data_IF_884881882554
#
_entry.id   IF_884881882554
#
_cell.length_a   1.000
_cell.length_b   1.000
_cell.length_c   1.000
_cell.angle_alpha   90.00
_cell.angle_beta   90.00
_cell.angle_gamma   90.00
#
_symmetry.space_group_name_H-M   'P 1'
#
loop_
_entity.id
_entity.type
_entity.pdbx_description
1 polymer ?
#
# COMPACT_ATOMS: atom_id res chain seq x y z
N UNK A 1 -29.25 12.96 -22.89
CA UNK A 1 -28.90 11.55 -22.38
C UNK A 1 -27.96 11.40 -21.51
N UNK A 2 -27.78 11.06 -20.42
CA UNK A 2 -27.29 11.25 -19.12
C UNK A 2 -26.17 11.14 -18.45
N UNK A 3 -25.06 11.75 -18.62
CA UNK A 3 -23.52 11.63 -17.89
C UNK A 3 -23.87 10.90 -16.64
N UNK A 4 -24.50 11.39 -15.87
CA UNK A 4 -24.85 10.96 -14.62
C UNK A 4 -25.52 9.41 -14.28
N UNK A 5 -25.75 8.51 -15.25
CA UNK A 5 -25.89 7.27 -15.51
C UNK A 5 -24.85 6.71 -15.22
N UNK A 6 -24.13 7.12 -16.17
CA UNK A 6 -22.60 6.20 -15.85
C UNK A 6 -21.50 6.62 -15.37
N UNK A 7 -21.65 7.05 -14.82
CA UNK A 7 -20.97 7.40 -13.20
C UNK A 7 -21.25 6.12 -12.05
N UNK A 8 -22.95 5.77 -12.53
CA UNK A 8 -23.19 5.01 -11.23
C UNK A 8 -23.11 3.41 -11.76
N UNK A 9 -23.17 3.08 -12.99
CA UNK A 9 -22.66 1.61 -13.33
C UNK A 9 -21.37 0.89 -13.26
N UNK A 10 -20.19 1.95 -12.52
CA UNK A 10 -18.57 1.53 -12.20
C UNK A 10 -18.07 1.55 -11.46
N UNK A 11 -19.36 1.10 -10.51
CA UNK A 11 -18.45 0.59 -8.66
C UNK A 11 -18.52 -1.28 -9.11
N UNK A 12 -17.43 -1.35 -9.44
CA UNK A 12 -16.58 -3.24 -9.59
C UNK A 12 -15.22 -2.76 -9.07
N UNK A 13 -14.74 -3.14 -7.81
CA UNK A 13 -13.62 -3.66 -7.31
C UNK A 13 -12.79 -4.37 -7.94
N UNK A 14 -12.48 -4.74 -9.33
CA UNK A 14 -11.89 -5.33 -10.17
C UNK A 14 -10.99 -4.43 -10.91
N UNK A 15 -11.15 -3.09 -11.08
CA UNK A 15 -10.96 -2.64 -12.18
C UNK A 15 -9.64 -1.52 -12.03
N UNK A 16 -9.22 -1.36 -10.56
CA UNK A 16 -8.02 -0.43 -10.53
C UNK A 16 -6.76 -1.23 -10.24
N UNK A 17 -6.73 -2.87 -9.52
CA UNK A 17 -5.67 -3.70 -9.74
C UNK A 17 -5.15 -3.95 -11.13
N UNK A 18 -6.12 -4.56 -12.06
CA UNK A 18 -5.73 -5.04 -13.34
C UNK A 18 -5.49 -3.63 -14.00
N UNK A 19 -6.27 -2.03 -14.31
CA UNK A 19 -5.25 -0.93 -14.52
C UNK A 19 -4.02 -1.05 -14.07
N UNK A 20 -3.95 -0.79 -13.11
CA UNK A 20 -2.37 -0.91 -12.36
C UNK A 20 -0.85 -2.18 -12.40
N UNK A 21 -1.85 -3.41 -12.68
CA UNK A 21 -0.98 -4.15 -13.49
C UNK A 21 -0.73 -4.25 -15.16
N UNK A 22 -1.85 -3.72 -15.43
CA UNK A 22 -1.62 -3.33 -16.90
C UNK A 22 -1.02 -1.93 -17.47
N UNK A 23 -0.93 -1.13 -16.86
CA UNK A 23 -0.32 0.31 -17.00
C UNK A 23 1.11 -0.65 -16.60
N UNK A 24 1.49 -1.34 -15.56
CA UNK A 24 2.21 -1.69 -14.77
C UNK A 24 3.30 -2.36 -16.75
N UNK A 25 2.22 -3.53 -17.19
CA UNK A 25 2.54 -4.34 -18.25
C UNK A 25 2.93 -4.11 -19.65
N UNK A 26 1.82 -2.81 -19.73
CA UNK A 26 2.27 -1.56 -20.82
C UNK A 26 3.70 -0.86 -20.70
N UNK A 27 4.12 -0.50 -19.41
CA UNK A 27 5.00 0.29 -19.60
C UNK A 27 6.44 -0.18 -20.04
N UNK A 28 6.08 -1.50 -19.72
CA UNK A 28 7.24 -2.76 -19.45
C UNK A 28 7.48 -2.92 -21.01
N UNK A 29 6.32 -3.03 -21.44
CA UNK A 29 6.44 -3.21 -23.43
C UNK A 29 6.77 -2.37 -23.61
N UNK A 30 6.42 -1.33 -23.37
CA UNK A 30 7.34 -0.34 -24.38
C UNK A 30 8.29 0.03 -23.84
N UNK A 31 8.98 -0.23 -22.72
CA UNK A 31 10.49 -0.07 -22.40
C UNK A 31 11.62 -0.99 -23.31
N UNK A 32 11.58 -1.76 -24.12
CA UNK A 32 11.72 -2.74 -25.08
C UNK A 32 12.02 -2.15 -26.45
N UNK A 33 11.47 -1.29 -26.78
CA UNK A 33 11.34 -0.72 -27.97
C UNK A 33 12.33 0.25 -28.49
N UNK A 34 13.18 0.71 -28.32
CA UNK A 34 14.60 0.23 -27.79
C UNK A 34 15.28 0.69 -26.98
N UNK A 35 15.49 2.55 -27.38
CA UNK A 35 16.22 3.86 -26.72
C UNK A 35 15.75 5.01 -26.62
N UNK A 36 14.51 5.51 -27.46
CA UNK A 36 14.07 6.25 -27.26
C UNK A 36 12.46 6.82 -25.89
N UNK A 37 12.37 5.92 -26.15
CA UNK A 37 11.41 5.56 -24.48
C UNK A 37 12.29 5.47 -23.08
N UNK A 38 13.78 4.89 -22.84
CA UNK A 38 14.17 5.75 -21.77
C UNK A 38 13.73 6.72 -21.04
N UNK A 39 13.32 7.77 -21.49
CA UNK A 39 13.05 9.37 -21.13
C UNK A 39 11.33 8.71 -20.52
N UNK A 40 10.43 7.84 -21.00
CA UNK A 40 9.05 8.11 -20.53
C UNK A 40 8.30 7.20 -19.89
N UNK A 41 9.26 6.35 -19.49
CA UNK A 41 8.95 5.47 -18.31
C UNK A 41 9.45 5.92 -17.06
N UNK A 42 10.54 6.77 -17.05
CA UNK A 42 11.21 8.24 -15.72
C UNK A 42 9.94 8.80 -15.61
N UNK A 43 9.58 9.70 -16.90
CA UNK A 43 8.55 10.89 -16.82
C UNK A 43 7.60 10.44 -16.51
N UNK A 44 6.38 8.95 -16.83
CA UNK A 44 5.21 8.71 -16.38
C UNK A 44 5.48 8.30 -14.89
N UNK A 45 6.62 7.55 -14.25
CA UNK A 45 6.77 7.35 -13.17
C UNK A 45 6.92 8.73 -12.14
N UNK A 46 7.34 9.62 -12.52
CA UNK A 46 7.48 11.10 -12.22
C UNK A 46 6.28 11.98 -11.75
N UNK A 47 5.33 11.85 -13.04
CA UNK A 47 4.31 11.93 -13.21
C UNK A 47 3.30 11.81 -12.48
N UNK A 48 3.28 9.91 -12.16
CA UNK A 48 2.58 9.55 -11.03
C UNK A 48 2.75 9.89 -9.77
N UNK A 49 4.23 9.99 -9.03
CA UNK A 49 4.43 10.46 -7.55
C UNK A 49 3.79 12.43 -7.96
N UNK A 50 3.71 12.56 -9.12
CA UNK A 50 3.57 14.61 -8.84
C UNK A 50 1.93 13.87 -8.56
N UNK A 51 1.10 13.30 -9.68
CA UNK A 51 -0.67 13.32 -9.34
C UNK A 51 -0.89 12.70 -8.30
N UNK A 52 0.06 12.14 -7.34
CA UNK A 52 -0.45 11.46 -5.85
C UNK A 52 0.00 12.81 -4.98
N UNK A 53 0.88 13.75 -5.34
CA UNK A 53 1.04 14.91 -4.49
C UNK A 53 0.14 15.61 -4.69
N UNK A 54 -0.49 16.12 -5.86
CA UNK A 54 -1.35 17.29 -6.74
C UNK A 54 -2.72 16.48 -5.87
N UNK A 55 -2.84 15.57 -5.99
CA UNK A 55 -4.62 14.98 -5.41
C UNK A 55 -4.42 14.98 -4.09
N UNK A 56 -3.52 15.02 -3.32
CA UNK A 56 -3.43 15.68 -1.61
C UNK A 56 -3.54 17.03 -0.89
N UNK A 57 -3.32 17.99 -2.15
CA UNK A 57 -3.16 18.82 -2.01
C UNK A 57 -4.75 19.99 -1.73
N UNK A 58 -5.35 21.04 -0.61
CA UNK A 58 -6.28 21.75 -0.99
C UNK A 58 -6.51 22.93 -2.55
N UNK A 59 -7.35 23.39 -2.97
CA UNK A 59 -7.84 24.21 -3.75
C UNK A 59 -6.66 25.29 -3.70
N UNK A 60 -6.75 25.87 -2.80
CA UNK A 60 -5.35 26.91 -2.26
C UNK A 60 -4.34 26.58 -2.65
N UNK A 61 -4.02 25.62 -2.34
CA UNK A 61 -2.43 25.45 -2.26
C UNK A 61 -2.23 25.02 -3.92
N UNK A 62 -3.28 24.58 -4.47
CA UNK A 62 -3.21 23.93 -6.06
C UNK A 62 -2.91 25.14 -6.97
N UNK A 63 -3.86 26.87 -6.59
CA UNK A 63 -3.81 27.88 -7.15
C UNK A 63 -2.12 28.33 -7.61
N UNK A 64 -1.39 27.73 -6.35
CA UNK A 64 0.05 28.05 -7.02
C UNK A 64 0.90 27.22 -7.99
N UNK A 65 -0.30 26.12 -8.70
CA UNK A 65 0.22 25.48 -10.01
C UNK A 65 -0.43 25.70 -11.28
N UNK A 66 -1.94 26.50 -10.95
CA UNK A 66 -3.26 26.16 -12.15
C UNK A 66 -2.51 27.63 -12.48
N UNK A 67 -3.20 28.32 -13.83
CA UNK A 67 -3.75 29.85 -13.82
C UNK A 67 -4.62 30.40 -12.83
N UNK A 68 -4.14 31.66 -12.40
CA UNK A 68 -4.36 32.57 -11.63
C UNK A 68 -6.21 32.66 -11.82
N UNK A 69 -6.52 32.36 -12.67
CA UNK A 69 -7.99 32.79 -13.56
C UNK A 69 -8.48 31.35 -13.35
N UNK A 70 -7.97 30.49 -13.39
CA UNK A 70 -8.59 28.85 -13.53
C UNK A 70 -9.43 28.63 -12.09
N UNK A 71 -10.69 28.26 -12.05
CA UNK A 71 -11.82 27.74 -10.64
C UNK A 71 -10.46 26.73 -10.24
N UNK A 72 -10.19 26.63 -8.93
CA UNK A 72 -9.37 25.35 -8.68
C UNK A 72 -10.26 25.13 -7.60
N UNK A 73 -10.24 23.10 -7.56
CA UNK A 73 -11.29 22.39 -6.83
C UNK A 73 -10.08 21.76 -6.04
N UNK A 74 -10.47 21.48 -4.42
CA UNK A 74 -9.43 20.43 -4.07
C UNK A 74 -8.84 18.69 -4.52
N UNK A 75 -7.90 18.73 -4.24
CA UNK A 75 -7.59 16.94 -4.81
C UNK A 75 -8.78 16.54 -4.24
N UNK A 76 -9.04 14.68 -5.12
CA UNK A 76 -9.37 14.52 -4.77
C UNK A 76 -9.30 13.32 -3.26
N UNK A 77 -7.97 12.96 -3.10
CA UNK A 77 -7.83 12.83 -1.74
C UNK A 77 -7.53 13.62 -0.65
N UNK A 78 -7.21 14.87 -1.29
CA UNK A 78 -8.14 15.85 0.19
C UNK A 78 -9.38 16.15 0.54
N UNK A 79 -10.47 16.09 -0.36
CA UNK A 79 -11.51 16.14 -0.40
C UNK A 79 -11.83 14.15 0.47
N UNK A 80 -11.22 13.13 0.44
CA UNK A 80 -11.54 12.04 1.10
C UNK A 80 -11.06 11.91 2.26
N UNK A 81 -9.86 12.49 2.61
CA UNK A 81 -9.37 12.67 3.76
C UNK A 81 -10.16 13.80 4.62
N UNK A 82 -10.81 14.76 4.54
CA UNK A 82 -11.50 15.40 4.81
C UNK A 82 -13.34 15.00 5.17
N UNK A 83 -13.34 13.93 4.04
CA UNK A 83 -14.80 13.33 4.70
C UNK A 83 -14.67 12.48 5.77
N UNK A 84 -13.36 11.56 5.73
CA UNK A 84 -13.22 10.57 7.01
C UNK A 84 -12.53 11.36 7.77
N UNK A 85 -12.14 12.25 8.19
CA UNK A 85 -11.90 13.32 9.27
C UNK A 85 -13.88 13.66 9.85
N UNK A 86 -14.50 13.86 8.70
CA UNK A 86 -15.70 14.27 9.35
C UNK A 86 -16.50 13.19 10.15
N UNK A 87 -16.36 12.19 9.12
CA UNK A 87 -16.68 10.92 9.88
C UNK A 87 -16.29 10.42 10.96
N UNK A 88 -15.32 10.57 10.97
CA UNK A 88 -14.88 10.31 12.72
C UNK A 88 -15.14 11.11 13.74
N UNK A 89 -15.14 12.28 12.91
CA UNK A 89 -15.64 13.30 14.52
C UNK A 89 -17.36 13.24 14.48
N UNK A 90 -18.14 12.37 13.76
CA UNK A 90 -19.64 12.07 14.60
C UNK A 90 -19.32 10.83 15.08
N UNK A 91 -18.46 9.94 14.72
CA UNK A 91 -17.73 8.62 15.49
C UNK A 91 -16.86 8.52 16.02
N UNK A 92 -16.64 8.56 16.92
CA UNK A 92 -15.22 8.79 17.70
C UNK A 92 -14.78 7.22 17.96
N UNK A 93 -15.88 6.14 17.86
CA UNK A 93 -15.36 4.98 17.85
C UNK A 93 -14.87 4.57 16.27
N UNK A 94 -14.80 4.98 15.20
CA UNK A 94 -14.48 4.73 13.89
C UNK A 94 -12.97 4.67 13.68
N UNK A 95 -12.23 3.64 13.34
CA UNK A 95 -10.97 3.48 13.70
C UNK A 95 -10.53 3.77 11.83
N UNK A 96 -9.43 4.25 11.55
CA UNK A 96 -9.03 4.32 10.20
C UNK A 96 -7.71 3.59 9.80
N UNK A 97 -8.23 2.26 8.97
CA UNK A 97 -6.89 1.36 8.90
C UNK A 97 -6.50 1.49 6.99
N UNK A 98 -5.19 1.67 6.59
CA UNK A 98 -4.55 1.63 5.49
C UNK A 98 -4.07 0.67 5.45
N UNK A 99 -4.05 -0.33 4.16
CA UNK A 99 -3.52 -0.73 3.66
C UNK A 99 -2.90 -0.51 1.96
N UNK A 100 -2.07 -0.51 1.77
CA UNK A 100 -1.54 -0.23 0.43
C UNK A 100 -0.57 -1.13 -0.68
N UNK A 101 -1.10 -1.85 -1.96
CA UNK A 101 0.57 -2.29 -2.30
C UNK A 101 0.84 -1.49 -3.12
N UNK A 102 2.46 -1.55 -3.43
CA UNK A 102 3.08 -1.27 -4.53
C UNK A 102 3.25 0.22 -5.14
N UNK A 103 2.59 0.82 -6.07
CA UNK A 103 2.30 2.70 -6.09
C UNK A 103 1.33 2.88 -5.52
N UNK A 104 0.49 2.33 -4.49
CA UNK A 104 -0.05 2.39 -3.47
C UNK A 104 0.36 2.89 -2.40
N UNK A 105 1.89 2.46 -1.97
CA UNK A 105 1.98 3.27 -1.12
C UNK A 105 3.13 5.15 -1.55
N UNK A 106 2.86 5.37 -2.82
CA UNK A 106 3.29 6.69 -3.07
C UNK A 106 1.92 7.25 -3.22
N UNK A 107 0.60 6.27 -3.55
CA UNK A 107 -0.09 7.55 -2.89
C UNK A 107 -0.68 8.25 -1.74
N UNK A 108 -0.28 6.81 -0.99
CA UNK A 108 -0.94 7.29 0.22
C UNK A 108 -0.08 7.75 1.04
N UNK A 109 1.30 8.07 0.85
CA UNK A 109 2.57 8.82 1.44
C UNK A 109 1.99 10.76 1.78
N UNK A 110 1.69 10.94 0.92
CA UNK A 110 0.95 12.31 1.18
C UNK A 110 -0.53 12.70 1.42
N UNK A 111 -1.29 11.73 1.34
CA UNK A 111 -2.40 11.14 2.02
C UNK A 111 -2.62 10.96 3.47
N UNK A 112 -1.40 10.49 4.29
CA UNK A 112 -2.16 10.49 4.99
C UNK A 112 -1.74 11.90 6.25
N UNK A 113 -0.20 12.75 5.83
CA UNK A 113 0.08 14.48 6.01
C UNK A 113 -2.37 15.10 6.04
N UNK A 114 -2.10 14.83 4.59
CA UNK A 114 -3.33 15.19 4.44
C UNK A 114 -4.73 15.11 5.32
N UNK A 115 -4.71 13.51 5.67
CA UNK A 115 -5.85 13.28 7.12
C UNK A 115 -5.12 13.48 7.96
N UNK A 116 -3.89 13.96 8.39
CA UNK A 116 -4.00 14.14 9.84
C UNK A 116 -4.37 15.85 9.83
N UNK A 117 -4.04 16.63 8.87
CA UNK A 117 -4.35 18.11 9.22
C UNK A 117 -6.17 17.89 8.97
N UNK A 118 -6.48 16.94 8.67
CA UNK A 118 -7.87 16.98 8.40
C UNK A 118 -8.88 16.66 9.96
N UNK A 119 -8.39 15.39 10.46
CA UNK A 119 -9.20 15.33 11.72
C UNK A 119 -8.00 16.47 12.52
N UNK A 120 -6.91 17.04 12.47
CA UNK A 120 -7.00 18.41 13.56
C UNK A 120 -7.51 19.14 13.17
N UNK A 121 -8.13 19.56 12.43
CA UNK A 121 -9.69 20.59 11.84
C UNK A 121 -10.50 20.30 12.50
N UNK A 122 -10.45 19.38 12.04
CA UNK A 122 -12.22 18.29 12.35
C UNK A 122 -12.62 18.23 14.25
N UNK A 123 -11.19 18.35 14.97
CA UNK A 123 -11.32 18.10 16.15
C UNK A 123 -11.03 16.65 16.84
N UNK A 124 -10.70 16.04 15.84
CA UNK A 124 -11.03 14.22 15.86
C UNK A 124 -9.45 13.89 17.14
N UNK A 125 -10.18 13.62 18.43
CA UNK A 125 -8.86 13.62 19.16
C UNK A 125 -8.30 12.09 18.72
N UNK A 126 -9.32 11.08 18.91
CA UNK A 126 -9.39 9.62 18.42
C UNK A 126 -9.25 9.82 17.42
N UNK A 127 -8.30 10.12 16.15
CA UNK A 127 -7.77 10.43 15.06
C UNK A 127 -6.49 9.63 14.96
N UNK A 128 -6.04 8.60 15.27
CA UNK A 128 -5.21 8.04 14.49
C UNK A 128 -5.37 7.17 13.43
N UNK A 129 -3.83 6.63 12.59
CA UNK A 129 -4.42 5.49 11.44
C UNK A 129 -4.21 3.83 12.66
N UNK A 130 -4.98 3.31 13.15
CA UNK A 130 -4.91 2.26 13.63
C UNK A 130 -3.89 1.49 13.16
N UNK A 131 -4.07 0.86 11.88
CA UNK A 131 -2.89 0.36 11.43
C UNK A 131 -2.55 0.75 9.85
N UNK A 132 -1.44 0.44 9.47
CA UNK A 132 -0.83 1.01 8.49
C UNK A 132 0.28 -0.32 7.62
N UNK A 133 -0.41 -0.97 7.17
CA UNK A 133 0.06 -2.43 6.05
C UNK A 133 0.37 -2.00 4.73
N UNK A 134 1.64 -1.84 4.80
CA UNK A 134 2.44 -1.69 3.03
C UNK A 134 2.81 -3.03 2.51
N UNK A 135 2.32 -3.59 1.32
CA UNK A 135 2.99 -4.26 0.66
C UNK A 135 3.50 -3.93 -0.32
N UNK A 136 4.67 -4.73 -0.53
CA UNK A 136 5.51 -4.46 -1.63
C UNK A 136 5.64 -3.03 -1.70
N UNK A 137 5.59 -1.72 -1.02
CA UNK A 137 6.01 -0.29 -1.40
C UNK A 137 6.70 -0.22 -2.28
N UNK A 138 6.23 0.35 -3.54
CA UNK A 138 7.10 0.85 -4.47
C UNK A 138 7.73 2.67 -4.26
N UNK A 139 7.38 3.26 -3.16
CA UNK A 139 7.76 4.34 -2.64
C UNK A 139 9.69 3.99 -2.56
N UNK A 140 10.27 5.35 -2.56
CA UNK A 140 11.36 5.22 -2.17
C UNK A 140 11.91 4.95 -0.51
N UNK A 141 12.60 4.94 0.11
CA UNK A 141 13.39 5.27 1.51
C UNK A 141 12.76 6.32 1.79
N UNK A 142 13.63 6.85 1.40
CA UNK A 142 13.41 8.71 1.47
C UNK A 142 11.77 9.07 1.38
N UNK A 143 11.04 8.44 0.74
CA UNK A 143 9.56 9.05 1.00
C UNK A 143 9.00 8.60 1.81
N UNK A 144 9.52 6.92 2.42
CA UNK A 144 9.04 7.01 3.83
C UNK A 144 9.57 7.58 4.41
N UNK A 145 10.26 7.84 5.15
CA UNK A 145 11.38 8.93 6.11
C UNK A 145 10.34 9.89 6.42
N UNK A 146 10.53 10.67 5.24
CA UNK A 146 9.76 11.98 5.11
C UNK A 146 7.94 11.96 5.03
N UNK A 147 7.52 11.15 4.90
CA UNK A 147 6.17 10.75 4.85
C UNK A 147 5.10 10.23 5.63
N UNK A 148 6.33 9.14 6.24
CA UNK A 148 5.36 7.96 6.66
C UNK A 148 5.79 7.92 8.34
N UNK A 149 7.63 8.01 8.49
CA UNK A 149 8.01 8.13 9.90
C UNK A 149 7.51 9.11 10.79
N UNK A 150 7.48 10.22 10.86
CA UNK A 150 6.92 11.66 11.63
C UNK A 150 5.57 11.03 12.53
N UNK A 151 5.02 10.44 11.27
CA UNK A 151 3.65 9.66 12.10
C UNK A 151 3.64 8.16 12.81
N UNK A 152 4.42 7.65 12.54
CA UNK A 152 4.81 6.78 13.32
C UNK A 152 5.86 7.09 14.83
N UNK A 153 6.48 8.13 14.51
CA UNK A 153 7.19 8.49 16.06
C UNK A 153 5.78 9.50 16.72
N UNK A 154 5.27 10.10 16.12
CA UNK A 154 3.99 10.77 16.98
C UNK A 154 2.76 9.76 17.68
N UNK A 155 2.81 8.71 16.99
CA UNK A 155 1.96 7.75 17.42
C UNK A 155 0.68 8.21 16.37
N UNK A 156 0.63 8.91 15.59
CA UNK A 156 -0.29 9.34 14.49
C UNK A 156 -0.89 7.82 13.63
N UNK A 157 0.62 7.02 13.56
CA UNK A 157 0.14 5.35 13.10
C UNK A 157 0.37 4.72 14.45
N UNK A 158 -0.34 4.20 14.96
CA UNK A 158 -0.34 3.54 16.02
C UNK A 158 0.62 1.76 15.79
N UNK A 159 -0.11 1.24 14.77
CA UNK A 159 1.01 0.11 14.13
C UNK A 159 1.12 0.01 13.05
N UNK A 160 2.21 -0.25 12.60
CA UNK A 160 2.77 -0.36 10.90
C UNK A 160 2.95 -1.90 10.12
N UNK A 161 2.48 -2.40 9.77
CA UNK A 161 3.33 -3.39 8.82
C UNK A 161 3.80 -3.60 7.66
N UNK A 162 5.35 -3.70 7.06
CA UNK A 162 6.00 -3.48 6.01
C UNK A 162 5.40 -5.01 5.41
N UNK A 163 5.49 -5.32 4.29
CA UNK A 163 5.62 -6.62 3.80
C UNK A 163 6.76 -6.66 2.43
N UNK A 164 7.57 -7.41 2.38
CA UNK A 164 8.58 -7.48 1.09
C UNK A 164 8.61 -8.83 0.76
N UNK A 165 9.31 -8.98 -0.21
CA UNK A 165 9.53 -10.26 -0.78
C UNK A 165 11.31 -10.77 0.22
N UNK A 166 11.58 -11.78 0.39
CA UNK A 166 12.94 -11.87 0.93
C UNK A 166 14.15 -11.87 -0.58
N UNK A 167 15.41 -10.94 -0.35
CA UNK A 167 16.07 -10.59 -1.17
C UNK A 167 16.34 -11.57 -2.31
N UNK A 168 16.31 -12.93 -2.08
CA UNK A 168 16.47 -14.00 -3.03
C UNK A 168 15.28 -14.02 -3.75
N UNK A 169 14.32 -14.04 -3.19
CA UNK A 169 13.06 -14.26 -4.10
C UNK A 169 12.73 -12.95 -5.03
N UNK A 170 13.01 -11.92 -4.32
CA UNK A 170 12.92 -10.91 -5.33
C UNK A 170 13.77 -10.73 -6.32
N UNK A 171 14.80 -11.14 -5.76
CA UNK A 171 15.64 -11.20 -7.42
C UNK A 171 15.39 -12.43 -8.26
N UNK A 172 14.64 -13.15 -7.93
CA UNK A 172 14.34 -14.59 -8.69
C UNK A 172 12.92 -14.25 -9.26
N UNK A 173 12.25 -13.09 -8.99
CA UNK A 173 10.85 -12.43 -9.47
C UNK A 173 11.39 -11.61 -11.37
N UNK A 174 10.17 -11.85 -11.96
CA UNK A 174 10.65 -10.86 -13.47
C UNK A 174 9.25 -10.09 -13.53
N UNK A 175 9.10 -9.42 -14.01
CA UNK A 175 9.06 -8.84 -14.95
C UNK A 175 8.19 -9.32 -16.06
N UNK A 176 7.00 -10.08 -16.52
CA UNK A 176 6.13 -10.81 -17.73
C UNK A 176 8.04 -11.56 -18.71
N UNK A 177 8.72 -12.04 -17.69
CA UNK A 177 10.31 -12.45 -18.67
C UNK A 177 10.98 -11.43 -19.12
N UNK A 178 10.52 -10.41 -19.29
CA UNK A 178 10.73 -9.44 -20.05
C UNK A 178 11.97 -8.40 -19.67
N UNK A 179 11.90 -8.20 -18.25
CA UNK A 179 12.98 -7.87 -17.21
C UNK A 179 12.73 -8.97 -16.09
N UNK A 180 14.26 -9.71 -16.61
CA UNK A 180 14.93 -11.00 -15.26
C UNK A 180 15.06 -10.51 -13.82
N UNK A 181 14.32 -9.51 -13.39
CA UNK A 181 14.56 -9.19 -11.91
C UNK A 181 12.81 -8.94 -11.78
N UNK A 182 12.37 -7.89 -10.40
CA UNK A 182 10.94 -7.91 -10.19
C UNK A 182 10.95 -6.47 -10.88
N UNK A 183 9.86 -5.83 -10.60
CA UNK A 183 9.18 -4.13 -10.77
C UNK A 183 9.74 -3.33 -9.98
N UNK A 184 10.04 -3.79 -8.70
CA UNK A 184 10.89 -2.95 -7.82
C UNK A 184 12.37 -2.99 -8.00
N UNK A 185 13.20 -3.72 -9.19
CA UNK A 185 14.64 -3.44 -9.59
C UNK A 185 14.19 -2.66 -10.69
N UNK A 186 13.21 -2.80 -11.91
CA UNK A 186 13.12 -1.90 -12.59
C UNK A 186 12.93 -0.06 -12.19
N UNK A 187 12.55 -0.24 -11.18
CA UNK A 187 11.34 1.57 -10.62
C UNK A 187 12.97 1.85 -9.92
N UNK A 188 13.85 0.98 -9.40
CA UNK A 188 14.94 1.38 -8.60
C UNK A 188 16.15 1.75 -9.55
N UNK A 189 16.09 1.13 -10.59
CA UNK A 189 17.45 1.00 -11.22
C UNK A 189 17.02 2.17 -12.52
N UNK A 190 16.16 2.23 -13.04
CA UNK A 190 15.74 2.86 -14.12
C UNK A 190 14.78 4.30 -13.92
N UNK A 191 13.64 4.05 -13.18
CA UNK A 191 12.69 5.06 -13.09
C UNK A 191 12.65 6.48 -12.16
N UNK A 192 13.51 6.23 -11.09
CA UNK A 192 13.68 7.07 -10.20
C UNK A 192 14.79 7.81 -10.51
N UNK A 193 14.56 8.89 -9.68
CA UNK A 193 15.74 10.16 -9.68
C UNK A 193 17.09 9.98 -10.02
N UNK A 194 17.40 8.56 -9.38
CA UNK A 194 19.00 7.96 -9.25
C UNK A 194 19.07 6.68 -9.88
N UNK A 195 19.68 6.46 -11.14
CA UNK A 195 19.49 5.51 -11.97
C UNK A 195 20.51 5.15 -11.60
N UNK A 196 20.37 3.13 -11.78
CA UNK A 196 21.53 2.11 -11.14
C UNK A 196 22.82 2.72 -12.20
N UNK A 197 24.12 3.18 -12.37
CA UNK A 197 25.20 2.73 -13.00
C UNK A 197 26.12 1.73 -12.69
N UNK A 198 26.09 0.39 -13.47
CA UNK A 198 26.46 -0.86 -13.31
C UNK A 198 28.25 -0.20 -12.55
N UNK A 199 28.70 -0.97 -11.43
CA UNK A 199 30.00 -0.75 -10.70
C UNK A 199 30.38 0.87 -10.73
N UNK A 200 29.22 1.33 -10.50
CA UNK A 200 29.90 3.23 -10.09
C UNK A 200 28.28 3.63 -8.92
N UNK A 201 27.23 3.05 -9.38
CA UNK A 201 26.39 3.62 -8.44
C UNK A 201 25.02 2.62 -8.39
N UNK A 202 24.81 2.07 -7.36
CA UNK A 202 23.14 1.68 -6.84
C UNK A 202 22.13 2.70 -7.67
N UNK A 203 20.82 1.84 -7.81
CA UNK A 203 19.53 2.57 -7.81
C UNK A 203 19.39 3.08 -6.67
N UNK A 204 18.09 4.09 -6.98
CA UNK A 204 17.54 4.87 -5.97
C UNK A 204 16.98 3.25 -4.76
N UNK A 205 16.93 3.74 -3.05
CA UNK A 205 16.47 2.33 -2.44
C UNK A 205 14.91 3.00 -2.66
N UNK A 206 14.47 1.26 -2.74
CA UNK A 206 12.91 1.03 -2.37
C UNK A 206 12.49 0.45 -1.27
N UNK A 207 11.61 0.90 -0.57
CA UNK A 207 10.86 0.46 0.47
C UNK A 207 10.54 -0.76 0.56
N UNK A 208 9.66 -1.45 -0.46
CA UNK A 208 9.36 -2.61 -0.63
C UNK A 208 10.43 -3.88 -0.85
N UNK A 209 11.80 -3.82 -1.34
CA UNK A 209 12.84 -4.65 -1.31
C UNK A 209 13.69 -4.64 -0.12
N UNK A 210 13.90 -5.93 0.16
CA UNK A 210 14.12 -6.53 1.83
C UNK A 210 15.92 -5.72 2.20
N UNK A 211 16.28 -6.04 1.29
CA UNK A 211 17.54 -5.16 1.17
C UNK A 211 18.04 -3.26 1.13
N UNK A 212 16.45 -2.97 0.70
CA UNK A 212 16.32 -1.39 1.49
C UNK A 212 15.85 -0.89 2.42
N UNK A 213 14.69 -1.36 2.86
CA UNK A 213 14.09 -1.63 4.03
C UNK A 213 14.95 -1.34 5.28
N UNK A 214 16.18 -2.67 5.10
CA UNK A 214 17.10 -2.40 6.10
C UNK A 214 17.81 -1.21 6.42
N UNK A 215 17.93 -0.02 5.31
CA UNK A 215 18.28 0.96 5.82
C UNK A 215 17.70 2.25 6.61
N UNK A 216 15.84 2.40 6.54
CA UNK A 216 15.73 3.16 8.15
C UNK A 216 15.66 1.89 9.07
N UNK A 217 15.74 2.50 10.04
CA UNK A 217 15.99 1.80 11.63
C UNK A 217 14.67 1.67 12.16
N UNK A 218 13.60 1.88 11.40
CA UNK A 218 12.04 1.81 12.17
C UNK A 218 12.08 0.54 11.84
N UNK A 219 12.58 -0.07 10.90
CA UNK A 219 12.56 -1.83 10.37
C UNK A 219 13.79 -3.09 11.28
N UNK A 220 14.88 -2.09 11.62
CA UNK A 220 15.71 -2.63 12.30
C UNK A 220 15.73 -2.85 13.73
N UNK A 221 14.89 -1.58 14.31
CA UNK A 221 14.98 -1.26 15.98
C UNK A 221 13.99 -2.54 16.25
N UNK A 222 13.83 -2.33 17.64
CA UNK A 222 13.04 -3.12 18.34
C UNK A 222 11.81 -2.59 18.82
N UNK A 223 10.77 -1.90 17.56
CA UNK A 223 9.67 -0.89 17.63
C UNK A 223 8.74 -1.96 18.46
N UNK A 224 7.65 -2.08 18.86
CA UNK A 224 6.55 -2.94 19.51
C UNK A 224 5.71 -2.67 18.86
N UNK A 225 5.80 -1.72 17.66
CA UNK A 225 4.80 -1.08 16.76
C UNK A 225 5.08 -1.12 15.51
N UNK A 226 5.91 -1.63 14.88
CA UNK A 226 6.43 -2.05 13.14
C UNK A 226 6.71 -3.45 13.68
N UNK A 227 5.97 -4.07 12.60
CA UNK A 227 6.21 -4.89 11.89
C UNK A 227 6.73 -4.92 10.30
N UNK A 228 7.88 -6.03 10.01
CA UNK A 228 8.92 -6.38 8.92
C UNK A 228 8.69 -7.79 8.86
N UNK A 229 7.80 -8.23 7.65
CA UNK A 229 7.23 -9.46 7.02
C UNK A 229 8.10 -9.45 5.69
N UNK A 230 8.88 -10.73 5.90
CA UNK A 230 9.60 -11.01 4.59
C UNK A 230 8.44 -12.03 3.91
N UNK A 231 8.84 -12.13 2.90
CA UNK A 231 7.55 -13.48 1.93
C UNK A 231 8.54 -13.76 0.50
N UNK A 232 8.11 -14.94 0.57
CA UNK A 232 7.34 -16.24 1.08
C UNK A 232 8.27 -16.64 2.43
N UNK A 233 7.29 -16.85 3.77
CA UNK A 233 7.63 -17.21 4.96
C UNK A 233 6.49 -18.50 5.67
N UNK A 234 6.71 -19.32 6.18
CA UNK A 234 5.99 -20.60 6.94
C UNK A 234 5.06 -20.22 8.14
N UNK A 235 4.90 -19.20 7.93
CA UNK A 235 3.52 -18.73 9.36
C UNK A 235 2.12 -19.02 8.55
N UNK A 236 1.37 -19.80 9.39
CA UNK A 236 0.29 -20.06 8.82
C UNK A 236 -0.82 -19.46 8.32
N UNK A 237 -1.67 -19.32 7.60
CA UNK A 237 -2.77 -18.61 7.16
C UNK A 237 -3.08 -17.86 8.55
N UNK A 238 -3.84 -16.79 8.54
CA UNK A 238 -4.41 -16.10 9.30
C UNK A 238 -3.48 -15.95 10.49
N UNK A 239 -2.51 -15.92 10.75
CA UNK A 239 -1.46 -15.77 11.66
C UNK A 239 -1.06 -13.74 10.88
N UNK A 240 -1.42 -12.81 11.92
CA UNK A 240 -0.73 -11.68 11.22
C UNK A 240 0.65 -11.36 10.86
N UNK A 241 1.67 -12.10 10.77
CA UNK A 241 2.76 -12.05 10.07
C UNK A 241 3.14 -13.00 9.25
N UNK A 242 2.08 -13.59 8.67
CA UNK A 242 2.11 -14.48 7.82
C UNK A 242 1.76 -14.36 5.84
N UNK A 243 3.04 -14.51 5.15
CA UNK A 243 2.46 -14.16 3.82
C UNK A 243 3.71 -15.13 3.04
N UNK A 244 2.40 -15.61 1.71
CA UNK A 244 3.10 -16.75 0.95
C UNK A 244 3.40 -16.14 -0.38
N UNK A 245 3.40 -15.08 -0.56
CA UNK A 245 3.65 -14.36 -1.97
C UNK A 245 4.97 -14.91 -2.27
N UNK A 246 5.58 -15.16 -3.79
CA UNK A 246 6.56 -15.32 -3.91
C UNK A 246 6.57 -14.37 -6.01
N UNK A 247 6.15 -13.28 -5.94
CA UNK A 247 6.58 -12.15 -6.86
C UNK A 247 5.86 -11.19 -6.15
N UNK A 248 6.35 -9.98 -6.69
CA UNK A 248 5.99 -8.52 -6.76
C UNK A 248 4.44 -7.97 -6.26
N UNK A 249 3.35 -8.95 -7.40
CA UNK A 249 2.34 -8.69 -7.94
C UNK A 249 1.28 -9.42 -7.03
N UNK A 250 1.67 -10.63 -6.01
CA UNK A 250 1.29 -11.65 -5.48
C UNK A 250 0.51 -11.19 -4.02
N UNK A 251 0.90 -10.15 -3.82
CA UNK A 251 0.48 -9.73 -2.07
C UNK A 251 -0.91 -9.76 -2.03
N UNK A 252 -1.28 -9.20 -3.51
CA UNK A 252 -3.27 -8.72 -3.31
C UNK A 252 -3.97 -9.91 -3.42
N UNK A 253 -3.50 -11.14 -3.87
CA UNK A 253 -3.88 -12.19 -4.38
C UNK A 253 -3.61 -13.70 -3.38
N UNK A 254 -3.09 -13.35 -2.27
CA UNK A 254 -1.81 -14.22 -1.42
C UNK A 254 -3.28 -14.00 -0.38
N UNK A 255 -3.79 -14.96 -0.08
CA UNK A 255 -4.43 -15.49 0.98
C UNK A 255 -3.71 -15.40 2.44
N UNK A 256 -2.70 -15.74 2.81
CA UNK A 256 -1.78 -15.36 4.31
C UNK A 256 -1.96 -14.18 4.37
N UNK A 257 -1.44 -13.13 3.30
CA UNK A 257 -1.19 -12.16 3.28
C UNK A 257 -2.14 -10.97 3.88
N UNK A 258 -3.58 -11.40 2.95
CA UNK A 258 -4.75 -10.98 3.40
C UNK A 258 -5.33 -10.90 4.85
N UNK A 259 -5.15 -12.32 4.89
CA UNK A 259 -5.77 -12.68 6.00
C UNK A 259 -5.32 -12.13 7.23
N UNK A 260 -3.67 -11.90 7.56
CA UNK A 260 -2.63 -11.45 8.37
C UNK A 260 -2.91 -10.06 8.32
N UNK A 261 -3.14 -9.48 7.44
CA UNK A 261 -3.61 -7.86 7.41
C UNK A 261 -5.32 -7.58 8.24
N UNK A 262 -6.16 -8.39 8.01
CA UNK A 262 -7.60 -7.94 8.42
C UNK A 262 -6.99 -8.53 9.51
N UNK A 263 -6.52 -9.57 10.29
CA UNK A 263 -5.95 -10.04 12.06
C UNK A 263 -5.46 -9.10 12.02
N UNK A 264 -4.49 -8.04 11.39
CA UNK A 264 -4.31 -6.89 12.38
C UNK A 264 -5.80 -5.45 12.87
N UNK A 265 -6.03 -5.66 11.80
CA UNK A 265 -7.32 -4.38 11.59
C UNK A 265 -8.13 -5.14 12.56
N UNK A 266 -8.79 -6.17 12.36
CA UNK A 266 -9.84 -6.85 13.48
C UNK A 266 -9.17 -6.65 15.10
N UNK A 267 -7.57 -6.98 15.53
CA UNK A 267 -7.43 -7.05 16.83
C UNK A 267 -6.87 -5.64 17.23
N UNK A 268 -6.58 -4.53 16.54
CA UNK A 268 -6.58 -3.48 16.97
C UNK A 268 -7.79 -2.93 18.27
N UNK A 269 -6.88 -2.36 19.19
CA UNK A 269 -7.81 -2.25 20.26
C UNK A 269 -8.35 -3.04 21.24
N UNK A 270 -7.96 -4.44 21.31
CA UNK A 270 -7.74 -5.57 21.95
C UNK A 270 -6.32 -5.86 22.53
N UNK A 271 -5.35 -4.83 22.78
CA UNK A 271 -4.31 -4.94 22.99
C UNK A 271 -3.23 -5.20 22.38
N UNK A 272 -3.41 -5.18 20.85
CA UNK A 272 -2.99 -4.81 19.86
C UNK A 272 -2.23 -6.18 18.96
N UNK A 273 -1.88 -6.59 18.05
CA UNK A 273 -1.23 -7.67 17.51
C UNK A 273 0.07 -7.86 18.34
N UNK A 274 0.76 -6.87 17.68
CA UNK A 274 1.88 -6.09 18.19
C UNK A 274 2.68 -5.90 19.82
N UNK A 275 1.68 -5.63 20.13
CA UNK A 275 1.54 -5.20 21.95
C UNK A 275 1.45 -6.74 22.76
N UNK A 276 0.52 -7.29 22.06
CA UNK A 276 0.18 -8.92 22.15
C UNK A 276 1.19 -9.98 22.36
N UNK A 277 2.44 -9.54 21.32
CA UNK A 277 3.23 -10.30 21.14
C UNK A 277 4.74 -10.22 22.06
N UNK A 278 4.88 -9.14 22.65
CA UNK A 278 5.77 -8.80 23.64
C UNK A 278 5.79 -9.57 24.53
N UNK A 279 4.26 -9.16 25.14
CA UNK A 279 4.00 -10.13 26.29
C UNK A 279 4.17 -11.54 26.17
N UNK A 280 4.03 -12.05 25.08
CA UNK A 280 5.09 -13.76 25.04
C UNK A 280 6.37 -13.74 24.72
N UNK A 281 7.03 -13.22 25.16
CA UNK A 281 8.51 -13.44 25.10
C UNK A 281 9.14 -13.58 23.92
N UNK A 282 8.48 -12.70 22.97
CA UNK A 282 9.17 -12.93 21.63
C UNK A 282 9.74 -11.92 21.09
N UNK A 283 10.84 -12.42 20.40
CA UNK A 283 11.52 -11.05 19.88
C UNK A 283 11.36 -11.03 18.93
N UNK A 284 10.79 -10.07 17.78
CA UNK A 284 10.76 -9.71 16.24
C UNK A 284 11.68 -10.11 15.56
N UNK A 285 12.88 -10.92 16.09
CA UNK A 285 13.22 -12.03 15.05
C UNK A 285 12.68 -13.38 14.76
N UNK A 286 11.93 -13.16 13.81
CA UNK A 286 11.33 -14.58 12.98
C UNK A 286 11.94 -15.46 12.15
N UNK A 287 13.53 -15.83 12.70
CA UNK A 287 14.18 -16.53 11.82
C UNK A 287 13.67 -18.35 12.77
N UNK A 288 12.68 -18.46 11.82
CA UNK A 288 12.24 -20.10 11.20
C UNK A 288 11.54 -20.71 12.87
N UNK A 289 10.22 -20.02 12.98
CA UNK A 289 9.83 -21.12 14.69
C UNK A 289 8.91 -22.22 13.87
N UNK A 290 9.55 -23.35 14.73
CA UNK A 290 8.46 -24.87 14.07
C UNK A 290 6.93 -25.06 14.06
N UNK A 291 6.66 -25.93 13.23
CA UNK A 291 5.21 -25.90 13.23
C UNK A 291 4.31 -26.37 14.79
N UNK A 292 3.50 -25.85 15.44
CA UNK A 292 2.81 -26.26 16.12
C UNK A 292 1.29 -25.47 16.28
N UNK A 293 0.35 -26.85 16.11
CA UNK A 293 -1.18 -26.87 16.45
C UNK A 293 -1.92 -26.09 15.33
N UNK A 294 -2.83 -26.70 14.79
CA UNK A 294 -3.84 -26.57 14.01
C UNK A 294 -4.73 -25.89 14.97
N UNK A 295 -5.65 -24.41 14.02
CA UNK A 295 -6.47 -23.88 14.54
C UNK A 295 -7.29 -23.61 13.30
N UNK A 296 -8.63 -23.85 14.13
CA UNK A 296 -9.84 -24.09 13.12
C UNK A 296 -10.00 -23.05 11.95
N UNK A 297 -9.96 -23.69 10.45
CA UNK A 297 -10.11 -22.67 9.48
C UNK A 297 -10.95 -21.61 9.80
N UNK A 298 -11.56 -20.11 9.75
CA UNK A 298 -13.04 -19.93 9.61
C UNK A 298 -13.69 -20.27 8.54
N UNK A 299 -14.74 -21.16 8.68
CA UNK A 299 -15.68 -21.67 7.66
C UNK A 299 -16.41 -20.48 7.20
N UNK A 300 -16.31 -20.08 6.17
CA UNK A 300 -16.51 -19.49 5.09
C UNK A 300 -17.69 -20.55 4.34
N UNK A 301 -18.82 -20.96 4.65
CA UNK A 301 -19.55 -21.64 4.13
C UNK A 301 -19.82 -21.05 2.31
N UNK A 302 -19.18 -22.08 1.45
CA UNK A 302 -19.01 -21.50 -0.11
C UNK A 302 -20.12 -21.74 -0.39
N UNK A 303 -21.43 -20.24 0.31
CA UNK A 303 -22.49 -20.42 -0.75
C UNK A 303 -22.56 -19.96 -2.09
N UNK A 304 -22.32 -21.23 -2.86
CA UNK A 304 -22.46 -22.00 -4.19
C UNK A 304 -23.77 -21.45 -4.94
N UNK A 305 -24.25 -19.93 -4.66
CA UNK A 305 -24.83 -18.57 -5.27
C UNK A 305 -24.08 -17.30 -5.42
N UNK A 306 -23.96 -17.32 -6.50
CA UNK A 306 -22.71 -16.59 -6.77
C UNK A 306 -23.32 -15.23 -6.91
N UNK A 307 -22.80 -14.31 -6.05
CA UNK A 307 -23.09 -12.68 -6.35
C UNK A 307 -23.79 -12.44 -7.76
N UNK A 308 -23.83 -12.86 -9.02
CA UNK A 308 -24.01 -12.76 -10.52
C UNK A 308 -25.21 -13.64 -10.59
N UNK A 309 -25.68 -14.46 -9.68
CA UNK A 309 -26.92 -14.90 -9.77
C UNK A 309 -28.17 -14.18 -9.20
N UNK A 310 -27.87 -13.71 -7.99
CA UNK A 310 -28.43 -12.82 -7.12
C UNK A 310 -29.23 -11.51 -8.25
N UNK A 311 -27.64 -11.21 -9.11
CA UNK A 311 -27.80 -10.04 -9.46
C UNK A 311 -28.91 -10.06 -10.87
N UNK A 312 -28.82 -11.27 -10.92
CA UNK A 312 -30.04 -11.31 -12.67
C UNK A 312 -31.28 -11.48 -12.21
N UNK A 313 -31.69 -11.78 -10.81
CA UNK A 313 -32.80 -11.88 -10.62
C UNK A 313 -33.56 -10.70 -10.03
N UNK A 314 -33.03 -9.85 -9.51
CA UNK A 314 -33.05 -8.42 -9.39
C UNK A 314 -33.62 -7.67 -10.29
N UNK A 315 -32.34 -8.18 -11.53
CA UNK A 315 -32.86 -7.30 -12.60
C UNK A 315 -33.94 -7.36 -13.41
N UNK A 316 -34.31 -8.76 -13.23
CA UNK A 316 -35.80 -9.25 -13.98
C UNK A 316 -37.55 -8.72 -13.49
N UNK A 317 -37.09 -8.09 -12.24
CA UNK A 317 -38.21 -7.63 -11.59
C UNK A 317 -38.17 -6.34 -11.58
N UNK A 318 -37.52 -5.03 -12.38
CA UNK A 318 -37.53 -3.96 -12.66
C UNK A 318 -37.73 -3.51 -14.43
#
# INVERSE_FOLDING_TARGET
RNILRDALSRRRSEGVIDGTKDFLLDRLDDALEPLARSLSGKAVWSEMKENARRAALSAEERKRFTDPSAATVDGASHLAAHAIAALCARDQDVAVHIAAHSAGSIFMAPFIGTLRSAFAEAGVARGPIATCSLWAPACTVSTFEEDYRPFLDTGAIDELALYTLTDEVEQDDHCARIYNKSLLYLVSNAFESKPRIPLFREGEPILGMARHAGRSDAFTGASPKVAWIQAPNNAPAGDPFASHAKSHGAFDDDEATVAGTLRRVTAWGRGGVLAGLKARGGTADVAAVAPGAAVPAPMFERSARSSRERRIELNRES
#
